data_IF_051239631165
#
_entry.id   IF_051239631165
#
_cell.length_a   1.000
_cell.length_b   1.000
_cell.length_c   1.000
_cell.angle_alpha   90.00
_cell.angle_beta   90.00
_cell.angle_gamma   90.00
#
_symmetry.space_group_name_H-M   'P 1'
#
loop_
_entity.id
_entity.type
_entity.pdbx_description
1 polymer ?
#
# COMPACT_ATOMS: atom_id res chain seq x y z
N UNK A 1 5.14 11.77 8.81
CA UNK A 1 5.28 10.55 7.67
C UNK A 1 6.31 9.88 8.08
N UNK A 2 6.52 8.19 7.83
CA UNK A 2 7.71 7.73 7.52
C UNK A 2 8.44 7.22 5.95
N UNK A 3 9.76 7.74 5.46
CA UNK A 3 10.03 7.78 4.56
C UNK A 3 11.37 6.31 4.96
N UNK A 4 11.40 5.57 3.99
CA UNK A 4 11.98 4.58 4.41
C UNK A 4 13.14 4.42 3.52
N UNK A 5 13.10 5.14 2.55
CA UNK A 5 14.44 5.34 1.18
C UNK A 5 14.54 6.83 1.36
N UNK A 6 15.52 7.89 0.88
CA UNK A 6 15.51 9.03 0.30
C UNK A 6 16.27 8.73 -1.06
N UNK A 7 15.41 9.29 -2.47
CA UNK A 7 15.73 9.35 -2.93
C UNK A 7 17.12 9.64 -4.12
N UNK A 8 18.52 9.65 -4.30
CA UNK A 8 19.33 9.93 -5.36
C UNK A 8 18.85 10.51 -6.65
N UNK A 9 19.74 11.84 -6.61
CA UNK A 9 18.93 12.59 -8.18
C UNK A 9 18.76 11.67 -9.20
N UNK A 10 19.42 10.54 -9.46
CA UNK A 10 19.43 9.87 -10.72
C UNK A 10 18.73 8.51 -10.52
N UNK A 11 18.22 8.43 -9.24
CA UNK A 11 17.41 6.87 -9.37
C UNK A 11 15.45 7.33 -9.70
N UNK A 12 15.57 6.02 -10.62
CA UNK A 12 14.00 5.96 -11.81
C UNK A 12 12.91 5.52 -10.71
N UNK A 13 13.17 5.12 -9.01
CA UNK A 13 12.59 4.15 -8.60
C UNK A 13 12.82 4.70 -7.09
N UNK A 14 11.96 4.79 -5.97
CA UNK A 14 12.02 4.94 -4.47
C UNK A 14 10.77 4.49 -3.86
N UNK A 15 11.37 4.40 -2.32
CA UNK A 15 10.07 3.97 -1.16
C UNK A 15 9.66 4.99 -0.51
N UNK A 16 8.90 5.30 -1.28
CA UNK A 16 7.90 6.39 -0.30
C UNK A 16 6.63 5.41 0.52
N UNK A 17 6.94 5.64 2.13
CA UNK A 17 6.14 4.90 3.09
C UNK A 17 6.19 3.19 2.80
N UNK A 18 7.59 2.66 2.49
CA UNK A 18 7.75 1.45 2.27
C UNK A 18 6.59 0.76 0.93
N UNK A 19 5.98 2.07 0.05
CA UNK A 19 5.14 1.65 -1.43
C UNK A 19 6.45 1.71 -2.29
N UNK A 20 7.09 0.55 -2.93
CA UNK A 20 7.65 1.14 -4.01
C UNK A 20 7.58 2.06 -5.06
N UNK A 21 7.61 3.35 -5.71
CA UNK A 21 7.31 4.06 -6.14
C UNK A 21 8.08 4.23 -7.36
N UNK A 22 8.07 4.26 -8.81
CA UNK A 22 8.70 3.85 -10.22
C UNK A 22 8.02 4.68 -10.74
N UNK A 23 8.88 5.86 -11.08
CA UNK A 23 9.02 6.99 -12.45
C UNK A 23 8.50 6.26 -13.48
N UNK A 24 7.89 6.27 -14.42
CA UNK A 24 7.19 5.38 -15.67
C UNK A 24 7.83 6.55 -16.17
N UNK A 25 9.08 5.89 -16.96
CA UNK A 25 9.33 7.27 -17.82
C UNK A 25 8.25 7.02 -19.17
N UNK A 26 8.23 8.41 -19.59
CA UNK A 26 7.08 8.49 -20.63
C UNK A 26 7.37 7.70 -22.34
N UNK A 27 6.36 7.11 -22.54
CA UNK A 27 6.78 6.13 -23.87
C UNK A 27 5.54 6.87 -24.79
N UNK A 28 6.44 7.46 -25.50
CA UNK A 28 5.98 8.50 -26.57
C UNK A 28 5.24 9.58 -26.77
N UNK A 29 4.25 10.19 -27.51
CA UNK A 29 3.91 11.84 -27.79
C UNK A 29 2.94 12.10 -26.26
N UNK A 30 2.94 11.22 -25.66
CA UNK A 30 1.42 11.17 -24.05
C UNK A 30 2.61 12.48 -23.66
N UNK A 31 2.12 13.50 -23.61
CA UNK A 31 2.54 14.84 -22.90
C UNK A 31 2.01 14.94 -21.42
N UNK A 32 0.64 14.36 -21.44
CA UNK A 32 0.43 14.33 -20.23
C UNK A 32 -0.37 13.33 -19.33
N UNK A 33 -0.16 13.20 -18.57
CA UNK A 33 -0.61 11.98 -17.71
C UNK A 33 -2.03 12.00 -17.30
N UNK A 34 -2.95 11.18 -17.31
CA UNK A 34 -4.44 11.26 -17.20
C UNK A 34 -4.41 11.93 -15.51
N UNK A 35 -5.05 12.55 -15.75
CA UNK A 35 -5.50 13.84 -14.28
C UNK A 35 -6.20 12.72 -13.44
N UNK A 36 -5.37 12.84 -11.93
CA UNK A 36 -5.87 12.04 -11.21
C UNK A 36 -5.17 10.56 -10.61
N UNK A 37 -4.02 10.53 -11.19
CA UNK A 37 -3.33 9.10 -11.06
C UNK A 37 -1.69 9.70 -10.75
N UNK A 38 -0.97 8.79 -9.96
CA UNK A 38 0.43 9.24 -9.45
C UNK A 38 1.09 9.23 -10.87
N UNK A 39 2.56 10.20 -10.83
CA UNK A 39 3.40 10.12 -11.87
C UNK A 39 4.08 8.81 -11.46
N UNK A 40 3.93 8.01 -10.49
CA UNK A 40 4.54 6.96 -10.11
C UNK A 40 3.75 5.35 -9.70
N UNK A 41 3.92 4.26 -10.83
CA UNK A 41 3.14 3.12 -10.40
C UNK A 41 4.17 1.75 -10.06
N UNK A 42 3.18 1.26 -8.92
CA UNK A 42 4.37 0.26 -8.23
C UNK A 42 4.50 -1.06 -8.94
N UNK A 43 5.92 -0.99 -9.80
CA UNK A 43 6.49 -2.28 -10.79
C UNK A 43 6.35 -3.40 -10.32
N UNK A 44 5.70 -4.22 -10.56
CA UNK A 44 5.75 -5.67 -10.47
C UNK A 44 6.98 -6.57 -10.86
N UNK A 45 7.76 -6.28 -12.08
CA UNK A 45 8.68 -6.93 -12.63
C UNK A 45 9.76 -6.65 -12.21
N UNK A 46 10.30 -6.20 -11.10
CA UNK A 46 11.66 -6.07 -10.61
C UNK A 46 11.58 -6.59 -8.92
N UNK A 47 10.84 -7.40 -8.54
CA UNK A 47 11.00 -8.61 -7.38
C UNK A 47 12.20 -8.72 -6.69
N UNK A 48 12.83 -9.19 -7.30
CA UNK A 48 14.34 -9.75 -7.34
C UNK A 48 15.59 -8.68 -6.72
N UNK A 49 15.21 -7.56 -7.46
CA UNK A 49 16.46 -5.97 -7.38
C UNK A 49 15.55 -5.59 -5.51
N UNK A 50 13.84 -5.62 -5.81
CA UNK A 50 13.69 -4.81 -4.33
C UNK A 50 14.04 -6.15 -3.46
N UNK A 51 14.26 -7.27 -3.55
CA UNK A 51 14.61 -7.83 -2.23
C UNK A 51 15.63 -7.69 -1.45
N UNK A 52 16.93 -7.79 -2.74
CA UNK A 52 18.38 -7.00 -2.27
C UNK A 52 18.30 -5.74 -1.82
N UNK A 53 17.41 -4.80 -1.94
CA UNK A 53 17.07 -3.58 -1.69
C UNK A 53 16.57 -3.69 -0.37
N UNK A 54 16.20 -4.65 0.50
CA UNK A 54 14.86 -4.97 1.49
C UNK A 54 16.08 -4.62 2.68
N UNK A 55 17.55 -6.02 2.77
CA UNK A 55 17.83 -6.35 3.93
C UNK A 55 18.55 -5.28 4.20
N UNK A 56 18.96 -4.17 3.69
CA UNK A 56 19.55 -2.72 4.76
C UNK A 56 18.10 -2.24 5.54
N UNK A 57 16.69 -2.61 5.20
CA UNK A 57 15.69 -1.69 5.85
C UNK A 57 14.78 -2.57 6.66
N UNK A 58 15.56 -4.01 6.65
CA UNK A 58 14.43 -4.79 7.59
C UNK A 58 14.22 -4.29 8.90
N UNK A 59 15.66 -4.39 9.78
CA UNK A 59 15.43 -3.49 10.69
C UNK A 59 14.57 -2.78 11.03
N UNK A 60 14.38 -1.40 10.52
CA UNK A 60 13.69 -0.31 10.10
C UNK A 60 12.46 -0.40 9.92
N UNK A 61 12.05 -1.76 9.24
CA UNK A 61 10.64 -1.80 8.88
C UNK A 61 10.29 -2.72 9.87
N UNK A 62 10.57 -3.67 10.68
CA UNK A 62 10.23 -4.74 12.12
C UNK A 62 10.11 -3.93 13.06
N UNK A 63 10.51 -2.27 13.16
CA UNK A 63 10.60 -1.65 14.41
C UNK A 63 9.47 -0.30 13.72
N UNK A 64 8.85 -0.37 12.28
CA UNK A 64 8.00 0.34 11.79
C UNK A 64 6.63 -0.21 12.68
N UNK A 65 6.51 -1.44 12.01
CA UNK A 65 5.70 -2.52 11.91
C UNK A 65 4.98 -2.77 13.41
N UNK A 66 6.13 -2.58 14.26
CA UNK A 66 6.10 -2.26 15.96
C UNK A 66 4.82 -1.54 16.64
N UNK A 67 4.96 -0.63 15.63
CA UNK A 67 4.03 0.97 15.93
C UNK A 67 2.93 0.58 15.43
N UNK A 68 2.18 -0.66 15.02
CA UNK A 68 0.82 -1.10 14.33
C UNK A 68 0.18 0.02 13.31
N UNK A 69 1.07 0.01 12.63
CA UNK A 69 0.48 1.13 11.28
C UNK A 69 -0.85 0.91 10.92
N UNK A 70 -1.45 -0.18 10.88
CA UNK A 70 -2.38 -0.48 10.40
C UNK A 70 -4.07 -0.02 11.06
N UNK A 71 -3.49 -0.15 12.87
CA UNK A 71 -4.53 0.27 13.52
C UNK A 71 -5.18 1.84 12.91
N UNK A 72 -3.70 2.38 12.56
CA UNK A 72 -4.05 3.95 12.33
C UNK A 72 -4.41 4.26 10.73
N UNK A 73 -4.32 3.79 9.85
CA UNK A 73 -4.58 3.38 8.68
C UNK A 73 -6.50 3.17 9.10
N UNK A 74 -6.60 2.18 9.47
CA UNK A 74 -8.33 1.87 10.00
C UNK A 74 -9.17 2.64 10.49
N UNK A 75 -8.16 3.25 11.69
CA UNK A 75 -9.13 4.92 12.00
C UNK A 75 -9.33 5.80 11.48
N UNK A 76 -8.23 6.23 10.66
CA UNK A 76 -8.27 7.16 9.67
C UNK A 76 -8.89 7.31 8.27
N UNK A 77 -9.29 5.73 7.90
CA UNK A 77 -9.82 5.08 6.91
C UNK A 77 -11.02 6.04 6.20
N UNK A 78 -11.74 6.18 4.81
CA UNK A 78 -12.72 6.96 4.08
C UNK A 78 -14.21 6.23 4.76
N UNK A 79 -14.81 6.89 5.51
CA UNK A 79 -16.20 6.47 6.26
C UNK A 79 -17.47 6.69 5.19
N UNK A 80 -17.27 7.55 3.66
CA UNK A 80 -18.46 7.62 3.46
C UNK A 80 -18.68 6.66 2.26
N UNK A 81 -20.21 6.39 1.91
CA UNK A 81 -20.56 5.33 1.09
C UNK A 81 -20.53 6.46 0.04
N UNK A 82 -19.82 6.74 -1.18
CA UNK A 82 -19.92 7.68 -2.07
C UNK A 82 -20.98 7.52 -2.80
N UNK A 83 -21.56 6.45 -3.13
CA UNK A 83 -22.65 6.08 -4.36
C UNK A 83 -24.23 5.75 -3.49
N UNK A 84 -23.98 5.62 -2.17
CA UNK A 84 -25.44 5.39 -1.57
C UNK A 84 -25.32 6.62 -0.76
N UNK A 85 -27.22 6.42 -0.23
CA UNK A 85 -27.26 7.63 0.90
C UNK A 85 -27.88 6.86 1.75
N UNK A 86 -27.39 7.39 3.06
CA UNK A 86 -27.46 6.41 4.56
C UNK A 86 -28.93 6.53 4.86
N UNK A 87 -30.08 7.28 3.98
CA UNK A 87 -30.99 7.01 4.50
C UNK A 87 -31.91 5.70 3.08
N UNK A 88 -31.28 5.58 2.77
CA UNK A 88 -31.82 4.44 1.44
C UNK A 88 -31.52 2.75 1.52
N UNK A 89 -30.57 3.24 2.91
CA UNK A 89 -30.30 1.87 3.79
C UNK A 89 -31.00 0.95 4.71
N UNK A 90 -31.38 0.29 5.01
CA UNK A 90 -31.88 -0.37 5.85
C UNK A 90 -31.22 -1.15 6.50
N UNK A 91 -31.81 -1.61 7.50
CA UNK A 91 -31.34 -2.44 9.17
C UNK A 91 -30.49 -3.15 8.89
N UNK A 92 -31.01 -4.16 7.87
CA UNK A 92 -29.90 -5.38 7.16
C UNK A 92 -28.50 -5.16 6.32
N UNK A 93 -28.74 -4.16 6.07
CA UNK A 93 -27.50 -3.65 5.31
C UNK A 93 -26.10 -2.74 6.02
N UNK A 94 -27.16 -2.52 6.92
CA UNK A 94 -26.35 -2.01 8.12
C UNK A 94 -25.66 -2.72 9.10
N UNK A 95 -26.32 -3.60 9.25
CA UNK A 95 -25.89 -4.45 10.48
C UNK A 95 -24.69 -5.42 9.69
N UNK A 96 -24.93 -5.81 7.97
CA UNK A 96 -23.62 -6.52 7.54
C UNK A 96 -22.27 -5.58 6.97
N UNK A 97 -22.57 -4.29 7.02
CA UNK A 97 -21.64 -3.46 7.19
C UNK A 97 -20.65 -3.31 8.62
N UNK A 98 -21.48 -3.39 9.42
CA UNK A 98 -20.54 -3.56 10.63
C UNK A 98 -19.87 -4.86 11.00
N UNK A 99 -20.17 -6.00 10.65
CA UNK A 99 -19.86 -7.14 10.23
C UNK A 99 -18.60 -6.95 9.69
N UNK A 100 -18.95 -6.12 8.50
CA UNK A 100 -17.99 -6.54 7.57
C UNK A 100 -16.44 -5.48 7.99
N UNK A 101 -16.94 -4.14 9.01
CA UNK A 101 -15.38 -3.44 9.43
C UNK A 101 -15.32 -4.13 10.39
N UNK A 102 -16.14 -5.05 11.23
CA UNK A 102 -15.27 -5.93 12.15
C UNK A 102 -13.81 -6.93 11.80
N UNK A 103 -14.70 -7.31 10.62
CA UNK A 103 -13.85 -8.46 10.09
C UNK A 103 -12.79 -7.45 9.51
N UNK A 104 -12.69 -6.18 8.86
CA UNK A 104 -11.36 -5.25 7.84
C UNK A 104 -10.51 -4.81 9.37
N UNK A 105 -11.34 -4.74 10.51
CA UNK A 105 -10.70 -4.20 11.73
C UNK A 105 -9.93 -5.20 12.23
N UNK A 106 -10.24 -6.70 12.16
CA UNK A 106 -9.95 -7.51 13.23
C UNK A 106 -8.60 -8.42 11.97
N UNK A 107 -8.50 -8.06 10.53
CA UNK A 107 -7.33 -8.62 9.62
C UNK A 107 -6.89 -7.48 9.32
N UNK A 108 -6.81 -6.26 9.59
CA UNK A 108 -6.14 -4.92 8.92
C UNK A 108 -4.66 -4.51 8.81
N UNK A 109 -4.32 -5.85 9.82
CA UNK A 109 -2.55 -5.93 9.55
C UNK A 109 -2.62 -6.72 8.33
N UNK A 110 -3.06 -7.67 7.65
CA UNK A 110 -2.63 -8.48 6.44
C UNK A 110 -3.41 -7.58 5.73
N UNK A 111 -4.37 -6.91 5.64
CA UNK A 111 -4.62 -5.69 4.51
C UNK A 111 -3.91 -4.32 4.14
N UNK A 112 -3.39 -3.97 4.85
CA UNK A 112 -2.29 -3.42 5.60
C UNK A 112 -0.92 -3.53 4.57
N UNK A 113 -0.71 -4.89 5.12
CA UNK A 113 0.87 -5.48 4.31
C UNK A 113 0.47 -6.10 3.08
N UNK A 114 -0.72 -6.56 2.73
CA UNK A 114 -1.33 -6.59 0.95
C UNK A 114 -1.02 -5.40 0.24
N UNK A 115 -1.68 -4.33 0.81
CA UNK A 115 -1.68 -2.73 -0.03
C UNK A 115 -0.11 -2.34 0.08
N UNK A 116 0.86 -2.29 1.00
CA UNK A 116 1.98 -1.74 1.52
C UNK A 116 3.27 -2.63 0.82
N UNK A 117 2.90 -4.01 0.39
CA UNK A 117 3.82 -4.46 0.12
C UNK A 117 3.47 -5.58 -1.23
N UNK A 118 3.05 -5.40 -1.99
CA UNK A 118 2.49 -5.36 -3.63
C UNK A 118 3.59 -6.60 -4.15
N UNK A 119 5.02 -6.65 -3.24
CA UNK A 119 6.12 -6.98 -3.96
C UNK A 119 7.38 -7.47 -3.41
N UNK A 120 7.32 -7.89 -1.91
CA UNK A 120 8.53 -8.38 -1.46
C UNK A 120 7.76 -9.38 -0.83
N UNK A 121 8.88 -10.65 -0.98
CA UNK A 121 8.48 -11.80 -0.33
C UNK A 121 9.08 -12.02 0.68
N UNK A 122 7.70 -11.79 1.98
CA UNK A 122 8.70 -11.90 3.48
C UNK A 122 9.52 -13.27 3.86
N UNK A 123 8.59 -14.37 3.33
CA UNK A 123 9.05 -15.73 2.85
C UNK A 123 10.10 -15.95 2.43
N UNK A 124 11.78 -16.51 2.58
CA UNK A 124 12.11 -17.51 1.45
C UNK A 124 11.57 -18.33 0.92
N UNK A 125 11.65 -18.58 -0.12
CA UNK A 125 11.28 -19.89 -1.03
C UNK A 125 11.34 -20.80 -0.50
N UNK A 126 9.80 -21.41 0.05
CA UNK A 126 10.54 -23.04 0.05
C UNK A 126 11.10 -23.69 -0.84
N UNK A 127 12.29 -24.02 -0.61
CA UNK A 127 13.00 -24.77 -2.25
C UNK A 127 12.32 -25.99 -2.52
N UNK A 128 11.11 -25.79 -3.61
CA UNK A 128 10.52 -27.24 -4.47
C UNK A 128 11.27 -27.51 -5.20
#
# INVERSE_FOLDING_TARGET
>A
MAMIEVPDPNILSWRRRGILTQYTPRKGDHEYQTPGFPDYSPQKTEIRYLAQRWTPFEGAYIAFRAKKPWKTMFRNRVKELYFHRRADLDAKVWDMLDEYLEYVRDHAEAFWEVLHWFTIKYKPERDE
#
